data_IF_009110054071
#
_entry.id   IF_009110054071
#
_cell.length_a   1.000
_cell.length_b   1.000
_cell.length_c   1.000
_cell.angle_alpha   90.00
_cell.angle_beta   90.00
_cell.angle_gamma   90.00
#
_symmetry.space_group_name_H-M   'P 1'
#
loop_
_entity.id
_entity.type
_entity.pdbx_description
1 polymer ?
#
# COMPACT_ATOMS: atom_id res chain seq x y z
N UNK A 1 19.91 -10.92 13.60
CA UNK A 1 21.32 -10.68 12.79
C UNK A 1 22.24 -9.26 12.86
N UNK A 2 23.13 -9.37 14.03
CA UNK A 2 23.33 -7.87 14.69
C UNK A 2 23.64 -6.55 14.09
N UNK A 3 23.26 -5.47 14.38
CA UNK A 3 23.46 -4.18 13.64
C UNK A 3 24.84 -3.72 13.40
N UNK A 4 25.75 -3.80 13.98
CA UNK A 4 27.31 -3.72 13.63
C UNK A 4 27.77 -4.73 12.89
N UNK A 5 27.26 -5.95 12.30
CA UNK A 5 27.52 -6.30 11.01
C UNK A 5 27.18 -6.05 9.59
N UNK A 6 26.26 -5.17 9.94
CA UNK A 6 25.02 -4.61 8.43
C UNK A 6 26.37 -3.53 8.63
N UNK A 7 26.79 -2.67 9.75
CA UNK A 7 27.36 -1.49 9.32
C UNK A 7 29.30 -1.71 9.26
N UNK A 8 29.56 -2.68 9.40
CA UNK A 8 30.64 -3.13 8.90
C UNK A 8 30.60 -3.59 7.17
N UNK A 9 29.55 -4.14 6.75
CA UNK A 9 29.46 -4.58 5.44
C UNK A 9 29.05 -3.09 4.52
N UNK A 10 28.55 -2.53 5.21
CA UNK A 10 28.04 -1.30 4.53
C UNK A 10 29.34 -0.43 4.18
N UNK A 11 30.12 -0.13 5.35
CA UNK A 11 31.67 0.09 5.14
C UNK A 11 32.40 -0.11 4.60
N UNK A 12 32.56 -1.43 3.98
CA UNK A 12 33.36 -2.45 3.17
C UNK A 12 32.78 -2.21 1.95
N UNK A 13 31.49 -2.44 1.38
CA UNK A 13 31.02 -2.21 0.38
C UNK A 13 31.36 -0.20 0.05
N UNK A 14 31.07 0.67 0.76
CA UNK A 14 31.35 1.79 0.03
C UNK A 14 32.74 1.92 -0.15
N UNK A 15 33.77 1.27 0.81
CA UNK A 15 35.08 1.58 0.24
C UNK A 15 35.50 0.77 -0.75
N UNK A 16 34.75 -0.67 -1.40
CA UNK A 16 35.14 -1.09 -2.58
C UNK A 16 34.29 -0.50 -4.13
N UNK A 17 33.10 0.36 -3.96
CA UNK A 17 32.80 0.79 -5.17
C UNK A 17 32.88 2.03 -5.43
N UNK A 18 33.61 2.73 -4.15
CA UNK A 18 34.00 4.22 -4.49
C UNK A 18 32.85 5.29 -3.97
N UNK A 19 32.89 6.37 -3.36
CA UNK A 19 31.66 7.23 -2.83
C UNK A 19 30.83 7.73 -4.30
N UNK A 20 32.05 8.02 -4.97
CA UNK A 20 30.48 8.70 -6.07
C UNK A 20 29.91 7.70 -7.06
N UNK A 21 30.30 6.00 -7.23
CA UNK A 21 29.45 5.16 -7.60
C UNK A 21 28.92 4.74 -6.44
N UNK A 22 29.02 4.66 -5.60
CA UNK A 22 28.44 4.37 -3.90
C UNK A 22 26.97 5.36 -3.84
N UNK A 23 27.17 6.71 -4.40
CA UNK A 23 26.34 7.69 -4.32
C UNK A 23 25.41 7.68 -5.19
N UNK A 24 26.02 7.20 -6.26
CA UNK A 24 24.92 7.43 -8.02
C UNK A 24 24.53 5.80 -7.77
N UNK A 25 24.95 5.08 -7.04
CA UNK A 25 23.99 3.65 -7.82
C UNK A 25 22.77 3.52 -6.30
N UNK A 26 23.20 4.37 -5.03
CA UNK A 26 22.03 4.60 -4.38
C UNK A 26 20.78 5.64 -4.80
N UNK A 27 21.72 6.81 -5.36
CA UNK A 27 20.56 7.42 -6.02
C UNK A 27 19.85 7.04 -7.27
N UNK A 28 20.37 5.85 -8.07
CA UNK A 28 19.81 5.33 -9.19
C UNK A 28 18.52 4.35 -8.15
N UNK A 29 18.99 3.73 -7.40
CA UNK A 29 18.02 2.83 -6.46
C UNK A 29 16.90 3.51 -6.03
N UNK A 30 17.04 4.53 -4.89
CA UNK A 30 16.22 5.50 -4.92
C UNK A 30 15.12 6.11 -5.70
N UNK A 31 15.92 6.69 -6.84
CA UNK A 31 14.74 6.86 -8.10
C UNK A 31 13.70 5.92 -8.59
N UNK A 32 14.58 4.60 -8.78
CA UNK A 32 13.98 3.69 -9.13
C UNK A 32 12.62 3.16 -8.02
N UNK A 33 12.85 3.33 -6.90
CA UNK A 33 11.79 3.16 -5.88
C UNK A 33 11.19 4.10 -5.95
N UNK A 34 11.44 5.38 -5.98
CA UNK A 34 10.31 6.60 -6.16
C UNK A 34 9.31 6.33 -7.56
N UNK A 35 10.05 6.10 -8.61
CA UNK A 35 9.16 5.51 -9.94
C UNK A 35 8.26 4.35 -9.60
N UNK A 36 8.67 3.53 -8.53
CA UNK A 36 8.03 2.18 -8.64
C UNK A 36 6.64 2.87 -7.42
N UNK A 37 7.23 3.23 -6.55
CA UNK A 37 5.71 4.33 -5.76
C UNK A 37 4.77 4.91 -6.57
N UNK A 38 5.45 5.84 -7.37
CA UNK A 38 4.93 6.72 -7.70
C UNK A 38 3.70 5.68 -8.70
N UNK A 39 4.22 4.74 -9.67
CA UNK A 39 3.45 4.31 -10.53
C UNK A 39 2.79 3.40 -9.66
N UNK A 40 3.21 2.39 -8.14
CA UNK A 40 2.14 1.81 -7.63
C UNK A 40 0.79 2.52 -7.54
N UNK A 41 1.14 3.87 -7.02
CA UNK A 41 -0.01 4.65 -6.04
C UNK A 41 -1.38 5.16 -7.75
N UNK A 42 -0.37 5.31 -8.82
CA UNK A 42 -1.41 5.78 -10.00
C UNK A 42 -2.44 4.24 -10.16
N UNK A 43 -1.72 3.04 -10.28
CA UNK A 43 -2.31 1.89 -10.35
C UNK A 43 -3.39 1.68 -9.45
N UNK A 44 -2.84 2.01 -7.90
CA UNK A 44 -4.17 2.04 -7.00
C UNK A 44 -5.15 2.61 -7.04
N UNK A 45 -5.23 3.77 -7.55
CA UNK A 45 -6.01 4.80 -7.28
C UNK A 45 -7.01 4.16 -9.02
N UNK A 46 -6.09 4.17 -9.78
CA UNK A 46 -7.28 3.81 -11.16
C UNK A 46 -7.59 2.36 -10.86
N UNK A 47 -7.40 1.06 -10.38
CA UNK A 47 -8.46 -0.08 -9.75
C UNK A 47 -8.92 0.47 -9.39
N UNK A 48 -8.93 1.12 -8.23
CA UNK A 48 -10.06 1.38 -7.22
C UNK A 48 -10.81 2.08 -7.77
N UNK A 49 -11.28 2.81 -8.97
CA UNK A 49 -12.48 3.66 -9.64
C UNK A 49 -13.70 2.91 -10.06
N UNK A 50 -13.08 0.94 -10.35
CA UNK A 50 -14.14 0.43 -10.51
C UNK A 50 -14.37 -0.84 -8.98
N UNK A 51 -14.47 0.18 -8.43
CA UNK A 51 -14.77 -0.92 -6.89
C UNK A 51 -15.13 0.43 -5.64
N UNK A 52 -16.08 -0.01 -4.89
CA UNK A 52 -17.07 0.95 -3.69
C UNK A 52 -16.74 0.09 -2.21
N UNK A 53 -16.32 1.34 -1.35
CA UNK A 53 -15.56 1.13 -0.19
C UNK A 53 -16.86 1.15 0.51
N UNK A 54 -16.81 -0.03 0.97
CA UNK A 54 -18.02 -0.28 2.43
C UNK A 54 -17.86 0.61 3.11
N UNK A 55 -16.84 1.14 4.09
CA UNK A 55 -16.54 2.20 4.92
C UNK A 55 -16.38 1.08 5.76
N UNK A 56 -16.03 -0.34 6.08
CA UNK A 56 -15.93 -1.05 6.95
C UNK A 56 -14.95 -0.65 7.93
N UNK A 57 -14.14 0.51 8.17
CA UNK A 57 -13.20 0.97 9.53
C UNK A 57 -11.97 0.14 9.25
N UNK A 58 -11.79 -1.12 8.53
CA UNK A 58 -10.52 -1.77 8.54
C UNK A 58 -9.29 -1.22 8.72
N UNK A 59 -9.51 -0.28 7.89
CA UNK A 59 -7.76 0.21 7.54
C UNK A 59 -7.62 1.02 8.72
N UNK A 60 -8.70 1.88 9.58
CA UNK A 60 -8.80 2.70 10.55
C UNK A 60 -8.13 1.57 12.02
N UNK A 61 -8.82 0.70 11.93
CA UNK A 61 -8.27 -0.50 13.01
C UNK A 61 -7.18 -1.19 12.73
N UNK A 62 -6.80 -1.20 11.84
CA UNK A 62 -5.45 -1.94 11.73
C UNK A 62 -4.34 -1.79 10.69
N UNK A 63 -4.51 -0.48 10.33
CA UNK A 63 -3.06 -0.46 9.56
C UNK A 63 -2.39 1.21 10.07
N UNK A 64 -0.86 0.50 10.46
CA UNK A 64 -0.37 2.10 10.42
C UNK A 64 -0.96 3.17 9.27
N UNK A 65 -1.22 3.99 9.58
CA UNK A 65 -1.52 5.02 8.47
C UNK A 65 -0.09 6.40 8.16
N UNK A 66 0.91 6.27 7.71
CA UNK A 66 2.13 7.20 7.31
C UNK A 66 1.46 8.41 6.83
N UNK A 67 1.73 9.51 7.27
CA UNK A 67 1.49 10.92 6.57
C UNK A 67 2.49 11.59 5.78
N UNK A 68 2.54 11.94 4.46
CA UNK A 68 3.44 12.54 3.52
C UNK A 68 3.43 13.91 4.19
N UNK A 69 3.73 15.11 3.62
CA UNK A 69 4.37 16.00 3.91
C UNK A 69 2.76 17.10 3.83
N UNK A 70 2.17 16.57 2.54
CA UNK A 70 0.58 17.35 1.64
C UNK A 70 -0.35 16.81 2.86
N UNK A 71 -0.35 15.70 3.38
CA UNK A 71 -1.29 15.19 4.66
C UNK A 71 -1.14 16.07 5.65
N UNK A 72 0.25 16.29 6.34
CA UNK A 72 0.71 17.02 7.25
C UNK A 72 0.14 18.70 7.52
N UNK A 73 0.01 18.94 6.11
CA UNK A 73 -0.05 20.80 6.01
C UNK A 73 -1.79 20.42 6.52
N UNK A 74 -2.55 19.31 5.06
CA UNK A 74 -4.20 19.05 5.10
C UNK A 74 -4.91 18.93 6.86
N UNK A 75 -4.16 17.92 7.18
CA UNK A 75 -4.56 17.62 8.07
C UNK A 75 -3.94 18.80 9.38
N UNK A 76 -3.05 19.37 9.35
CA UNK A 76 -2.66 20.76 10.12
C UNK A 76 -3.78 21.69 10.26
N UNK A 77 -4.15 21.56 8.65
CA UNK A 77 -5.25 23.00 8.68
C UNK A 77 -6.59 22.61 9.36
N UNK A 78 -7.16 21.45 9.49
CA UNK A 78 -8.32 20.81 9.80
C UNK A 78 -7.94 20.76 11.67
N UNK A 79 -7.00 20.46 11.98
CA UNK A 79 -6.73 19.57 13.80
C UNK A 79 -5.73 21.06 14.34
N UNK A 80 -4.55 22.15 13.92
CA UNK A 80 -3.90 23.02 14.14
C UNK A 80 -2.88 22.41 14.89
N UNK A 81 -2.27 21.89 16.22
CA UNK A 81 -1.28 21.87 16.97
C UNK A 81 -1.85 20.50 17.67
N UNK A 82 -3.03 20.02 17.64
CA UNK A 82 -3.71 18.84 18.41
C UNK A 82 -3.72 17.38 17.24
N UNK A 83 -2.94 17.76 16.01
CA UNK A 83 -2.43 16.80 15.03
C UNK A 83 -1.30 16.50 15.46
N UNK A 84 -0.44 16.91 16.11
CA UNK A 84 1.02 16.15 16.69
C UNK A 84 0.67 15.10 17.95
N UNK A 85 -0.10 15.70 18.54
CA UNK A 85 -0.60 14.60 19.80
C UNK A 85 -1.47 13.14 18.64
N UNK A 86 -1.67 13.05 18.02
CA UNK A 86 -2.53 12.05 16.97
C UNK A 86 -1.57 11.08 16.47
N UNK A 87 0.31 11.39 16.36
CA UNK A 87 1.20 10.70 15.50
C UNK A 87 1.86 9.94 16.47
N UNK A 88 1.86 8.81 16.20
CA UNK A 88 2.70 8.23 17.32
C UNK A 88 4.54 8.33 17.42
N UNK A 89 4.71 8.60 18.36
CA UNK A 89 6.10 8.85 19.08
C UNK A 89 6.88 7.90 19.09
N UNK A 90 6.72 6.56 18.69
CA UNK A 90 7.41 5.85 18.81
C UNK A 90 8.26 5.17 17.31
N UNK A 91 7.79 5.97 16.62
CA UNK A 91 8.05 5.83 14.56
C UNK A 91 8.97 7.03 14.54
N UNK A 92 9.58 6.99 13.45
CA UNK A 92 11.08 7.57 13.24
C UNK A 92 10.01 8.54 12.12
N UNK A 93 8.97 8.35 11.67
CA UNK A 93 8.93 8.85 10.90
C UNK A 93 6.98 9.14 10.83
N UNK A 94 6.13 10.14 10.29
CA UNK A 94 5.38 11.03 10.89
C UNK A 94 3.90 9.95 10.82
N UNK A 95 3.72 8.99 11.23
CA UNK A 95 2.68 7.85 11.13
C UNK A 95 1.56 8.03 12.56
N UNK A 96 0.54 7.79 11.71
CA UNK A 96 -0.76 8.25 13.10
C UNK A 96 -0.53 6.97 13.99
N UNK A 97 -1.15 7.26 15.39
CA UNK A 97 -1.47 6.16 16.24
C UNK A 97 -2.28 5.04 15.80
N UNK A 98 -1.77 3.62 16.16
CA UNK A 98 -3.56 2.15 15.64
C UNK A 98 -3.77 2.34 17.03
N UNK A 99 -5.29 1.74 17.14
CA UNK A 99 -6.23 2.37 16.41
C UNK A 99 -6.10 4.07 15.50
N UNK A 100 -6.54 3.76 14.85
CA UNK A 100 -6.40 5.71 14.02
C UNK A 100 -7.01 6.73 15.00
N UNK A 101 -6.73 7.65 14.82
CA UNK A 101 -7.49 8.77 16.12
C UNK A 101 -8.03 9.54 15.53
N UNK A 102 -8.83 9.34 14.27
CA UNK A 102 -10.22 9.60 13.58
C UNK A 102 -10.96 8.44 13.82
N UNK A 103 -10.84 7.62 14.36
CA UNK A 103 -12.38 6.40 14.48
C UNK A 103 -12.91 7.02 15.35
N UNK A 104 -14.10 7.37 14.88
CA UNK A 104 -14.92 7.30 16.14
C UNK A 104 -16.29 6.59 15.60
N UNK A 105 -17.15 6.16 16.51
CA UNK A 105 -17.93 5.74 15.99
C UNK A 105 -18.46 4.42 14.96
N UNK A 106 -16.89 3.95 14.88
CA UNK A 106 -17.21 2.71 13.81
C UNK A 106 -16.86 3.78 12.34
N UNK A 107 -16.52 4.87 12.53
CA UNK A 107 -16.64 5.79 11.43
C UNK A 107 -15.50 7.04 11.64
N UNK A 108 -14.88 7.20 10.35
CA UNK A 108 -13.98 8.15 9.91
C UNK A 108 -14.12 9.54 9.86
N UNK A 109 -13.67 10.36 10.54
CA UNK A 109 -14.37 12.01 10.76
C UNK A 109 -13.60 12.77 9.59
N UNK A 110 -11.98 12.04 9.27
CA UNK A 110 -11.89 12.66 8.29
C UNK A 110 -11.87 12.44 6.77
N UNK A 111 -13.24 11.82 6.48
CA UNK A 111 -13.01 10.79 4.98
C UNK A 111 -12.72 10.85 4.08
N UNK A 112 -13.55 12.93 3.59
CA UNK A 112 -13.23 13.32 2.74
C UNK A 112 -11.87 14.28 2.41
N UNK A 113 -11.27 14.48 3.79
CA UNK A 113 -9.75 14.94 4.14
C UNK A 113 -8.67 13.65 4.47
N UNK A 114 -8.77 12.10 3.92
CA UNK A 114 -8.18 11.51 4.16
C UNK A 114 -6.66 11.27 3.82
N UNK A 115 -5.75 10.61 4.10
CA UNK A 115 -4.25 10.88 3.92
C UNK A 115 -3.85 9.85 2.27
N UNK A 116 -3.18 10.14 1.99
CA UNK A 116 -2.90 9.45 0.64
C UNK A 116 -2.71 7.82 0.95
N UNK A 117 -2.51 7.29 2.18
CA UNK A 117 -2.21 6.18 2.34
C UNK A 117 -3.57 5.63 2.56
N UNK A 118 -4.54 6.19 3.25
CA UNK A 118 -5.73 6.13 3.27
C UNK A 118 -6.82 5.90 2.10
N UNK A 119 -6.44 6.76 0.95
CA UNK A 119 -7.25 7.06 -0.40
C UNK A 119 -6.65 5.82 -1.13
N UNK A 120 -5.03 4.75 -1.36
CA UNK A 120 -5.38 3.66 -1.93
C UNK A 120 -5.31 2.65 -1.05
N UNK A 121 -6.11 2.82 0.03
CA UNK A 121 -6.74 1.12 0.68
C UNK A 121 -7.67 0.47 -0.37
N UNK A 122 -7.30 -0.70 -0.46
CA UNK A 122 -6.60 -1.37 0.37
C UNK A 122 -5.32 -2.36 -0.27
N UNK A 123 -5.07 -1.01 -1.15
CA UNK A 123 -3.32 -1.21 -1.86
C UNK A 123 -2.50 -0.81 -0.69
N UNK A 124 -1.68 -1.61 -0.59
CA UNK A 124 -0.75 -0.68 0.64
C UNK A 124 0.95 -1.33 0.34
N UNK A 125 1.86 -0.51 0.42
CA UNK A 125 3.34 -0.85 0.22
C UNK A 125 4.09 -2.22 2.02
N UNK A 126 4.09 -3.29 2.12
CA UNK A 126 4.74 -4.08 2.95
C UNK A 126 6.01 -4.72 2.51
N UNK A 127 6.82 -3.97 2.62
CA UNK A 127 8.02 -4.40 2.58
C UNK A 127 8.79 -4.55 0.70
N UNK A 128 9.26 -3.41 0.58
CA UNK A 128 9.25 -2.99 -1.17
C UNK A 128 8.03 -3.67 -1.94
N UNK A 129 6.97 -4.66 -1.16
CA UNK A 129 5.98 -5.14 -2.41
C UNK A 129 4.55 -4.74 -2.45
N UNK A 130 4.70 -3.87 -3.42
CA UNK A 130 2.90 -3.50 -3.52
C UNK A 130 1.75 -4.63 -3.39
N UNK A 131 1.31 -4.63 -2.15
CA UNK A 131 0.39 -5.80 -1.48
C UNK A 131 -1.52 -4.75 -1.22
N UNK A 132 -1.94 -5.69 -1.61
CA UNK A 132 -3.51 -5.77 -1.47
C UNK A 132 -4.29 -6.30 -0.47
N UNK A 133 -4.54 -5.70 0.61
CA UNK A 133 -4.93 -6.29 2.24
C UNK A 133 -6.55 -6.55 1.61
N UNK A 134 -7.28 -8.30 2.61
CA UNK A 134 -8.55 -8.22 2.42
C UNK A 134 -9.09 -7.83 3.52
N UNK A 135 -9.68 -6.80 3.14
CA UNK A 135 -10.54 -5.75 3.67
C UNK A 135 -12.00 -6.45 2.52
N UNK A 136 -13.31 -5.90 3.23
CA UNK A 136 -14.44 -6.08 2.20
C UNK A 136 -14.09 -5.88 0.67
N UNK A 137 -13.79 -4.63 0.30
CA UNK A 137 -13.57 -4.11 -1.20
C UNK A 137 -12.28 -5.37 -1.30
N UNK A 138 -11.11 -5.29 -0.97
CA UNK A 138 -10.37 -5.95 -1.14
C UNK A 138 -10.31 -7.39 -1.52
N UNK A 139 -11.48 -8.12 -0.91
CA UNK A 139 -12.01 -9.33 -1.34
C UNK A 139 -12.65 -9.27 -2.60
N UNK A 140 -13.21 -7.90 -3.06
CA UNK A 140 -13.89 -7.87 -4.22
C UNK A 140 -13.30 -7.58 -5.26
N UNK A 141 -12.07 -7.20 -5.10
CA UNK A 141 -10.80 -6.80 -5.82
C UNK A 141 -10.48 -8.00 -6.49
N UNK A 142 -9.84 -8.89 -5.49
CA UNK A 142 -9.16 -10.11 -5.84
C UNK A 142 -10.01 -10.87 -6.14
N UNK A 143 -11.43 -11.25 -5.89
CA UNK A 143 -12.43 -11.98 -6.78
C UNK A 143 -12.34 -11.50 -8.04
N UNK A 144 -12.75 -10.30 -8.89
CA UNK A 144 -12.22 -9.90 -9.96
C UNK A 144 -11.43 -9.99 -10.88
N UNK A 145 -10.02 -9.95 -9.83
CA UNK A 145 -9.03 -10.19 -10.37
C UNK A 145 -8.52 -11.62 -10.57
N UNK A 146 -8.97 -12.29 -10.32
CA UNK A 146 -9.18 -14.00 -10.70
C UNK A 146 -10.04 -14.18 -11.55
N UNK A 147 -11.14 -13.61 -11.89
CA UNK A 147 -12.07 -14.00 -13.12
C UNK A 147 -11.71 -13.02 -14.12
N UNK A 148 -11.03 -12.04 -14.34
CA UNK A 148 -10.99 -11.20 -15.64
C UNK A 148 -9.26 -11.74 -15.75
N UNK A 149 -8.60 -12.51 -15.11
CA UNK A 149 -7.30 -13.18 -15.76
C UNK A 149 -7.63 -14.02 -16.14
N UNK A 150 -8.86 -15.29 -15.41
CA UNK A 150 -9.60 -16.23 -16.43
C UNK A 150 -9.74 -16.35 -17.49
N UNK A 151 -10.80 -14.93 -17.73
CA UNK A 151 -11.03 -14.24 -18.98
C UNK A 151 -10.24 -14.06 -20.18
N UNK A 152 -9.23 -13.23 -19.47
CA UNK A 152 -8.20 -12.23 -21.28
C UNK A 152 -6.45 -13.47 -20.35
N UNK A 153 -6.22 -13.71 -19.32
CA UNK A 153 -4.74 -14.11 -19.27
C UNK A 153 -4.53 -15.36 -20.39
N UNK A 154 -3.36 -15.33 -20.54
CA UNK A 154 -2.86 -16.58 -21.20
C UNK A 154 -2.64 -17.96 -19.96
N UNK A 155 -3.42 -18.58 -20.52
CA UNK A 155 -2.61 -20.27 -19.20
C UNK A 155 -1.75 -20.05 -18.48
N UNK A 156 -0.93 -19.05 -18.99
CA UNK A 156 0.98 -19.45 -18.67
C UNK A 156 1.03 -18.34 -17.54
N UNK A 157 -0.05 -17.50 -17.12
CA UNK A 157 -0.03 -16.62 -16.01
C UNK A 157 -0.50 -16.93 -14.39
N UNK A 158 0.63 -17.91 -14.13
CA UNK A 158 0.73 -18.46 -12.86
C UNK A 158 1.53 -17.79 -11.95
N UNK A 159 0.69 -17.33 -11.32
CA UNK A 159 -0.09 -15.80 -10.27
C UNK A 159 0.92 -16.53 -8.92
N UNK A 160 1.74 -17.13 -8.21
CA UNK A 160 2.10 -17.47 -7.06
C UNK A 160 0.79 -16.26 -5.66
N UNK A 161 0.26 -16.69 -5.35
CA UNK A 161 -0.01 -16.20 -4.23
C UNK A 161 0.52 -16.53 -2.86
N UNK A 162 1.62 -16.33 -2.43
CA UNK A 162 1.91 -16.26 -1.03
C UNK A 162 0.94 -15.52 0.02
N UNK A 163 0.30 -16.30 0.62
CA UNK A 163 -0.42 -15.86 1.74
C UNK A 163 0.49 -15.23 3.14
N UNK A 164 1.41 -14.41 3.24
CA UNK A 164 2.57 -14.23 4.12
C UNK A 164 1.69 -13.98 4.90
N UNK A 165 2.48 -14.10 6.34
CA UNK A 165 2.11 -13.30 7.44
C UNK A 165 3.28 -12.05 8.11
N UNK A 166 2.34 -11.17 8.43
CA UNK A 166 3.44 -10.16 8.98
C UNK A 166 4.04 -10.38 9.82
N UNK A 167 5.57 -9.79 9.63
CA UNK A 167 6.82 -10.75 10.34
C UNK A 167 6.76 -9.67 11.80
N UNK A 168 5.92 -10.71 12.64
CA UNK A 168 5.91 -10.58 14.43
C UNK A 168 5.52 -8.87 14.90
N UNK A 169 4.96 -8.53 14.78
CA UNK A 169 4.41 -8.05 16.26
C UNK A 169 4.40 -8.94 17.31
N UNK A 170 5.96 -8.73 17.96
CA UNK A 170 6.13 -9.53 19.31
C UNK A 170 5.15 -8.94 20.75
N UNK A 171 4.24 -9.81 20.50
CA UNK A 171 2.95 -10.06 21.82
C UNK A 171 1.89 -10.90 21.70
N UNK A 172 1.65 -12.01 22.63
CA UNK A 172 0.84 -12.60 22.79
C UNK A 172 -0.91 -12.47 22.94
N UNK A 173 -1.17 -11.68 22.63
CA UNK A 173 -2.48 -10.87 22.17
C UNK A 173 -3.26 -10.80 20.89
N UNK A 174 -2.08 -11.26 20.04
CA UNK A 174 -2.28 -10.94 18.25
C UNK A 174 -3.34 -11.76 17.71
N UNK A 175 -4.48 -11.91 18.25
CA UNK A 175 -5.76 -13.13 17.75
C UNK A 175 -6.39 -12.60 16.72
N UNK A 176 -6.01 -11.54 16.01
CA UNK A 176 -6.79 -11.10 14.67
C UNK A 176 -5.35 -11.29 13.79
N UNK A 177 -4.60 -11.99 12.30
CA UNK A 177 -3.56 -12.19 11.75
C UNK A 177 -4.20 -11.25 9.97
N UNK A 178 -3.63 -10.43 10.09
CA UNK A 178 -4.20 -9.67 8.50
C UNK A 178 -4.13 -10.53 7.36
N UNK A 179 -4.51 -10.64 6.63
CA UNK A 179 -4.24 -11.83 5.22
C UNK A 179 -4.16 -10.90 4.03
N UNK A 180 -3.18 -10.55 3.57
CA UNK A 180 -2.36 -10.11 2.33
C UNK A 180 -2.30 -11.01 1.40
N UNK A 181 -2.45 -10.32 -0.23
CA UNK A 181 -1.84 -10.45 -1.30
C UNK A 181 -1.01 -9.57 -1.70
N UNK A 182 0.29 -10.19 -2.49
CA UNK A 182 1.74 -9.83 -3.23
C UNK A 182 1.00 -9.26 -4.71
N UNK A 183 1.11 -8.16 -5.36
CA UNK A 183 0.99 -7.91 -6.55
C UNK A 183 1.88 -6.95 -7.31
N UNK A 184 2.55 -7.40 -7.66
CA UNK A 184 4.09 -6.79 -8.28
C UNK A 184 3.31 -5.47 -9.49
N UNK A 185 4.14 -4.34 -9.86
CA UNK A 185 3.15 -3.23 -10.49
C UNK A 185 3.34 -4.23 -11.77
N UNK A 186 3.61 -4.65 -12.42
CA UNK A 186 3.44 -5.61 -14.07
C UNK A 186 2.23 -6.25 -13.77
N UNK A 187 1.61 -6.70 -12.68
CA UNK A 187 0.57 -7.48 -12.13
C UNK A 187 -0.84 -6.67 -12.42
N UNK A 188 -0.16 -5.90 -11.59
CA UNK A 188 -1.70 -4.41 -11.70
C UNK A 188 -1.54 -4.00 -12.93
N UNK A 189 -0.79 -3.34 -13.61
CA UNK A 189 -0.73 -3.02 -14.74
C UNK A 189 -1.50 -3.73 -16.03
N UNK A 190 -1.72 -5.01 -16.03
CA UNK A 190 -2.06 -6.33 -16.74
C UNK A 190 -3.80 -6.23 -16.12
N UNK A 191 -3.56 -6.54 -14.59
CA UNK A 191 -5.67 -6.41 -14.12
C UNK A 191 -5.93 -4.84 -14.48
N UNK A 192 -5.37 -3.90 -14.53
CA UNK A 192 -5.96 -2.58 -14.82
C UNK A 192 -6.48 -2.97 -16.28
N UNK A 193 -5.53 -3.27 -17.32
CA UNK A 193 -5.43 -3.24 -18.40
C UNK A 193 -6.98 -3.93 -18.95
N UNK A 194 -7.31 -5.40 -18.14
CA UNK A 194 -8.48 -6.07 -18.04
C UNK A 194 -9.62 -5.68 -17.68
N UNK A 195 -9.62 -4.88 -16.88
CA UNK A 195 -10.69 -4.09 -15.91
C UNK A 195 -11.19 -3.29 -17.19
N UNK A 196 -10.46 -2.68 -18.02
CA UNK A 196 -10.99 -1.55 -19.25
C UNK A 196 -11.38 -2.84 -20.01
N UNK A 197 -10.92 -3.11 -20.66
CA UNK A 197 -11.41 -4.28 -21.96
C UNK A 197 -12.78 -4.95 -21.36
N UNK A 198 -12.89 -5.13 -19.59
CA UNK A 198 -14.01 -6.23 -19.32
C UNK A 198 -15.22 -5.05 -18.94
N UNK A 199 -15.29 -3.42 -18.89
CA UNK A 199 -15.89 -2.44 -18.71
C UNK A 199 -15.98 -2.07 -20.55
N UNK A 200 -15.62 -2.16 -21.03
CA UNK A 200 -15.65 -1.66 -22.72
C UNK A 200 -16.96 -2.76 -22.63
N UNK A 201 -16.34 -4.12 -23.19
CA UNK A 201 -16.99 -5.34 -23.20
C UNK A 201 -18.71 -5.19 -22.91
N UNK A 202 -18.83 -4.61 -21.34
CA UNK A 202 -20.25 -4.61 -20.28
C UNK A 202 -21.06 -3.61 -21.40
N UNK A 203 -20.16 -2.74 -21.68
CA UNK A 203 -21.12 -1.41 -22.03
C UNK A 203 -21.04 -1.46 -23.49
N UNK A 204 -20.40 -2.18 -24.14
CA UNK A 204 -21.23 -3.04 -25.66
C UNK A 204 -22.44 -3.86 -25.41
N UNK A 205 -22.49 -4.56 -24.59
CA UNK A 205 -23.58 -5.30 -24.51
C UNK A 205 -24.87 -4.55 -23.90
N UNK A 206 -24.65 -3.37 -23.84
CA UNK A 206 -25.80 -2.56 -22.81
C UNK A 206 -26.45 -1.89 -23.88
N UNK A 207 -25.95 -1.66 -25.05
CA UNK A 207 -26.12 -0.86 -26.27
C UNK A 207 -26.64 -1.37 -27.50
N UNK A 208 -27.18 -2.79 -26.91
CA UNK A 208 -28.03 -4.12 -27.94
C UNK A 208 -29.42 -4.11 -27.14
#
# INVERSE_FOLDING_TARGET
>A
MGEERLRAQTVRFRELVGDETFWFTISQNVAVMERDKERFEELALAIQQYFECERCCKCCTEMPIHLNDEDIERLHRLDGDALFEKLDSSELDNFLKTPCPYLKDGLCTIYEHRPAACKMFPFVVIRPVPTLQLCPMGKLIFAKFKDVTRRYGKKELKVEWETAQPPELQGEEAKQKAVYVALPIATLEKFLQYLRMDDERARATHRV
#
